data_IF_466966127249
#
_entry.id   IF_466966127249
#
_cell.length_a   1.000
_cell.length_b   1.000
_cell.length_c   1.000
_cell.angle_alpha   90.00
_cell.angle_beta   90.00
_cell.angle_gamma   90.00
#
_symmetry.space_group_name_H-M   'P 1'
#
loop_
_entity.id
_entity.type
_entity.pdbx_description
1 polymer ?
#
# COMPACT_ATOMS: atom_id res chain seq x y z
N UNK A 1 0.39 -26.62 -16.53
CA UNK A 1 -0.61 -25.77 -16.45
C UNK A 1 -0.26 -24.49 -17.21
N UNK A 2 0.35 -23.63 -16.51
CA UNK A 2 0.89 -22.27 -16.99
C UNK A 2 1.01 -22.19 -18.49
N UNK A 3 1.47 -23.05 -19.28
CA UNK A 3 2.19 -23.22 -20.49
C UNK A 3 0.79 -23.48 -21.20
N UNK A 4 -0.42 -24.59 -20.56
CA UNK A 4 -1.10 -24.52 -21.59
C UNK A 4 -2.54 -23.69 -21.87
N UNK A 5 -2.66 -23.15 -20.27
CA UNK A 5 -3.79 -22.37 -20.62
C UNK A 5 -3.01 -20.89 -20.04
N UNK A 6 -1.90 -20.65 -20.74
CA UNK A 6 -1.29 -19.15 -20.79
C UNK A 6 -1.84 -18.17 -19.24
N UNK A 7 -1.73 -19.02 -18.29
CA UNK A 7 -2.30 -17.94 -16.83
C UNK A 7 -1.07 -16.83 -16.16
N UNK A 8 -1.21 -16.58 -15.66
CA UNK A 8 0.25 -15.66 -15.11
C UNK A 8 -0.29 -15.51 -13.46
N UNK A 9 1.06 -15.73 -12.59
CA UNK A 9 1.20 -15.60 -11.70
C UNK A 9 1.78 -14.81 -10.89
N UNK A 10 1.68 -13.88 -9.66
CA UNK A 10 2.27 -12.96 -9.19
C UNK A 10 2.26 -12.97 -8.07
N UNK A 11 2.40 -12.19 -7.31
CA UNK A 11 3.02 -12.14 -5.82
C UNK A 11 2.72 -10.39 -4.99
N UNK A 12 1.91 -9.98 -4.17
CA UNK A 12 1.19 -9.01 -3.32
C UNK A 12 2.55 -8.68 -2.43
N UNK A 13 2.65 -7.27 -2.53
CA UNK A 13 3.25 -6.29 -2.02
C UNK A 13 2.29 -5.16 -1.75
N UNK A 14 2.74 -5.28 0.27
CA UNK A 14 1.83 -4.16 0.88
C UNK A 14 3.16 -3.39 0.93
N UNK A 15 2.90 -1.70 0.48
CA UNK A 15 4.00 -0.74 0.56
C UNK A 15 3.41 0.74 0.56
N UNK A 16 3.88 1.89 1.29
CA UNK A 16 3.78 2.65 1.15
C UNK A 16 4.76 3.70 0.63
N UNK A 17 4.37 5.37 0.16
CA UNK A 17 5.88 6.02 0.45
C UNK A 17 6.05 6.72 1.54
N UNK A 18 7.26 6.90 1.54
CA UNK A 18 8.44 7.39 2.49
C UNK A 18 8.83 8.85 2.04
N UNK A 19 8.08 9.79 2.74
CA UNK A 19 8.43 11.09 2.69
C UNK A 19 9.68 11.51 3.84
N UNK A 20 11.59 11.79 3.41
CA UNK A 20 11.96 12.57 3.92
C UNK A 20 11.44 13.33 5.28
N UNK A 21 11.86 13.10 6.74
CA UNK A 21 11.42 14.10 7.38
C UNK A 21 12.04 15.21 7.42
N UNK A 22 13.04 15.57 7.06
CA UNK A 22 14.19 16.98 6.19
C UNK A 22 14.30 16.61 4.90
N UNK A 23 15.16 17.69 4.34
CA UNK A 23 15.80 17.33 3.07
C UNK A 23 17.31 17.26 3.51
N UNK A 24 17.68 17.13 4.70
CA UNK A 24 19.16 16.08 5.42
C UNK A 24 19.22 14.67 4.20
N UNK A 25 20.67 14.50 4.07
CA UNK A 25 21.26 13.23 3.49
C UNK A 25 20.41 12.39 4.35
N UNK A 26 20.92 12.65 5.73
CA UNK A 26 20.78 11.32 6.73
C UNK A 26 19.00 11.11 6.55
N UNK A 27 17.88 11.81 6.62
CA UNK A 27 16.59 11.40 6.60
C UNK A 27 16.31 11.24 4.74
N UNK A 28 16.92 11.50 4.15
CA UNK A 28 16.92 11.27 2.42
C UNK A 28 16.94 9.20 3.18
N UNK A 29 18.02 9.37 3.80
CA UNK A 29 19.01 7.69 2.99
C UNK A 29 17.88 7.08 4.39
N UNK A 30 17.28 7.40 5.33
CA UNK A 30 16.44 6.83 6.22
C UNK A 30 14.77 6.46 5.75
N UNK A 31 14.55 7.30 4.12
CA UNK A 31 13.46 7.19 4.01
C UNK A 31 14.03 5.69 2.80
N UNK A 32 15.03 5.97 2.51
CA UNK A 32 15.27 4.62 1.17
C UNK A 32 15.44 3.56 2.30
N UNK A 33 15.73 3.49 3.04
CA UNK A 33 15.83 2.14 4.25
C UNK A 33 14.96 1.53 4.36
N UNK A 34 13.87 2.34 5.16
CA UNK A 34 12.52 1.75 5.22
C UNK A 34 11.82 1.49 3.82
N UNK A 35 12.04 2.15 3.12
CA UNK A 35 11.53 1.59 1.42
C UNK A 35 12.19 0.11 1.12
N UNK A 36 13.24 -0.16 1.43
CA UNK A 36 14.15 -0.82 1.58
C UNK A 36 13.27 -2.41 2.29
N UNK A 37 13.31 -2.08 3.42
CA UNK A 37 12.78 -2.63 4.35
C UNK A 37 11.31 -2.97 4.16
N UNK A 38 10.07 -2.18 3.20
CA UNK A 38 9.13 -2.48 3.22
C UNK A 38 8.41 -3.13 1.61
N UNK A 39 8.88 -2.31 0.24
CA UNK A 39 9.06 -2.85 -0.92
C UNK A 39 9.94 -3.32 -1.26
N UNK A 40 11.63 -3.65 -0.40
CA UNK A 40 12.70 -3.88 -1.35
C UNK A 40 13.09 -5.55 -0.83
N UNK A 41 12.61 -5.71 0.20
CA UNK A 41 12.64 -6.87 0.89
C UNK A 41 11.80 -8.18 0.09
N UNK A 42 10.69 -7.78 -0.84
CA UNK A 42 10.08 -8.64 -1.36
C UNK A 42 10.54 -8.66 -3.21
N UNK A 43 10.80 -7.23 -3.15
CA UNK A 43 11.23 -6.61 -4.66
C UNK A 43 12.44 -7.16 -5.17
N UNK A 44 13.67 -7.01 -4.14
CA UNK A 44 15.03 -7.19 -4.52
C UNK A 44 14.93 -8.56 -4.97
N UNK A 45 14.57 -9.60 -3.83
CA UNK A 45 14.89 -10.61 -4.16
C UNK A 45 14.24 -11.34 -5.81
N UNK A 46 13.29 -11.11 -5.87
CA UNK A 46 12.57 -11.02 -7.53
C UNK A 46 13.48 -10.42 -8.27
N UNK A 47 13.81 -9.82 -8.58
CA UNK A 47 14.41 -8.82 -9.38
C UNK A 47 15.92 -9.36 -8.88
N UNK A 48 16.73 -9.29 -8.55
CA UNK A 48 18.06 -9.54 -8.44
C UNK A 48 18.42 -10.79 -7.79
N UNK A 49 17.97 -11.75 -7.19
CA UNK A 49 18.04 -12.66 -6.45
C UNK A 49 18.62 -12.58 -4.99
N UNK A 50 18.41 -11.61 -4.65
CA UNK A 50 18.94 -11.56 -3.50
C UNK A 50 18.45 -10.47 -2.02
N UNK A 51 18.38 -10.34 -1.43
CA UNK A 51 17.80 -9.24 -0.25
C UNK A 51 18.48 -7.23 -0.76
N UNK A 52 17.66 -6.79 -0.28
CA UNK A 52 18.31 -5.13 -0.32
C UNK A 52 20.05 -5.30 0.67
N UNK A 53 21.00 -5.00 -0.02
CA UNK A 53 22.05 -4.26 0.51
C UNK A 53 22.01 -4.28 2.14
N UNK A 54 21.56 -2.87 2.06
CA UNK A 54 21.02 -2.07 3.50
C UNK A 54 20.72 -3.42 4.45
N UNK A 55 19.65 -3.95 4.06
CA UNK A 55 18.61 -5.14 4.76
C UNK A 55 19.93 -5.97 5.50
N UNK A 56 20.55 -6.60 4.49
CA UNK A 56 21.67 -7.48 4.94
C UNK A 56 22.36 -6.83 5.88
N UNK A 57 22.72 -5.88 5.65
CA UNK A 57 24.13 -5.23 6.73
C UNK A 57 23.25 -4.99 7.59
N UNK A 58 21.96 -4.58 7.49
CA UNK A 58 21.88 -4.25 9.31
C UNK A 58 20.85 -4.97 10.00
N UNK A 59 20.46 -6.36 9.17
CA UNK A 59 19.67 -7.35 10.22
C UNK A 59 21.09 -7.92 10.56
N UNK A 60 21.94 -8.61 9.17
CA UNK A 60 22.93 -9.47 9.74
C UNK A 60 22.38 -10.80 9.66
N UNK A 61 22.83 -11.73 10.78
CA UNK A 61 22.99 -12.74 10.74
C UNK A 61 21.26 -13.67 11.14
N UNK A 62 20.14 -13.02 11.25
CA UNK A 62 18.76 -13.52 11.66
C UNK A 62 18.37 -13.09 9.91
N UNK A 63 19.34 -12.98 9.08
CA UNK A 63 18.56 -12.80 7.60
C UNK A 63 19.32 -14.03 7.13
N UNK A 64 18.72 -14.89 6.87
CA UNK A 64 18.83 -16.00 6.02
C UNK A 64 19.41 -15.34 4.68
N UNK A 65 20.55 -16.06 4.50
CA UNK A 65 21.00 -16.26 2.67
C UNK A 65 20.77 -16.76 1.91
N UNK A 66 20.40 -16.56 0.60
CA UNK A 66 20.19 -17.75 -0.10
C UNK A 66 21.48 -18.39 -0.69
N UNK A 67 20.91 -19.34 -1.38
CA UNK A 67 22.30 -19.75 -1.98
C UNK A 67 22.00 -19.48 -3.63
N UNK A 68 22.79 -19.90 -3.91
CA UNK A 68 23.05 -19.69 -5.06
C UNK A 68 21.65 -20.52 -5.90
N UNK A 69 21.77 -21.27 -5.78
CA UNK A 69 20.61 -21.82 -6.61
C UNK A 69 19.13 -21.48 -6.65
N UNK A 70 19.10 -21.44 -5.07
CA UNK A 70 17.69 -20.38 -4.52
C UNK A 70 17.48 -18.71 -5.31
N UNK A 71 18.69 -18.36 -5.40
CA UNK A 71 18.59 -16.75 -5.62
C UNK A 71 18.53 -17.16 -7.59
N UNK A 72 18.87 -17.61 -8.44
CA UNK A 72 18.69 -18.09 -9.67
C UNK A 72 16.96 -18.26 -9.77
N UNK A 73 16.47 -19.42 -9.10
CA UNK A 73 14.99 -19.88 -8.25
C UNK A 73 14.03 -18.58 -8.28
N UNK A 74 14.51 -17.85 -7.40
CA UNK A 74 13.53 -16.44 -7.04
C UNK A 74 13.23 -15.23 -8.11
N UNK A 75 14.85 -15.33 -8.51
CA UNK A 75 14.80 -14.32 -9.90
C UNK A 75 14.34 -14.53 -10.64
N UNK A 76 13.17 -13.79 -11.03
CA UNK A 76 11.77 -13.19 -12.22
C UNK A 76 11.04 -14.61 -12.03
N UNK A 77 10.67 -14.90 -10.75
CA UNK A 77 9.43 -15.70 -10.47
C UNK A 77 8.30 -15.07 -10.44
N UNK A 78 7.70 -14.05 -11.38
CA UNK A 78 6.78 -13.39 -11.17
C UNK A 78 6.46 -12.98 -12.62
N UNK A 79 4.94 -13.08 -13.23
CA UNK A 79 4.39 -12.23 -14.34
C UNK A 79 4.35 -10.78 -14.10
N UNK A 80 3.63 -10.53 -12.56
CA UNK A 80 2.92 -9.21 -11.90
C UNK A 80 3.30 -9.13 -10.96
N UNK A 81 3.27 -8.12 -10.22
CA UNK A 81 3.09 -7.44 -9.30
C UNK A 81 1.75 -6.82 -8.54
N UNK A 82 1.18 -7.10 -7.57
CA UNK A 82 0.16 -6.91 -6.83
C UNK A 82 0.80 -5.54 -5.85
N UNK A 83 0.29 -4.52 -5.87
CA UNK A 83 0.74 -3.29 -4.82
C UNK A 83 -0.83 -2.96 -4.22
N UNK A 84 -0.38 -3.55 -3.01
CA UNK A 84 -1.37 -2.68 -2.05
C UNK A 84 -1.26 -1.41 -1.25
N UNK A 85 -1.85 -0.01 -1.75
CA UNK A 85 -1.28 1.12 -1.06
C UNK A 85 -2.44 1.19 -0.34
N UNK A 86 -2.26 2.64 0.31
CA UNK A 86 -2.93 3.05 1.35
C UNK A 86 -3.11 4.54 1.82
N UNK A 87 -1.57 4.82 1.95
CA UNK A 87 -0.70 5.97 2.90
C UNK A 87 0.16 6.28 2.54
N UNK A 88 0.65 7.46 3.24
CA UNK A 88 2.84 7.27 3.41
C UNK A 88 2.75 8.00 4.27
N UNK A 89 3.79 8.11 4.47
CA UNK A 89 4.39 8.76 6.27
C UNK A 89 5.52 9.06 6.25
N UNK A 90 5.72 9.90 7.16
CA UNK A 90 7.42 10.73 6.94
C UNK A 90 8.22 9.55 7.89
N UNK A 91 9.99 9.83 7.22
CA UNK A 91 10.68 8.43 7.83
C UNK A 91 12.12 9.67 8.01
N UNK A 92 12.31 9.45 9.23
CA UNK A 92 13.26 10.45 10.33
C UNK A 92 14.35 9.41 10.88
N UNK A 93 15.80 9.38 10.21
CA UNK A 93 16.79 8.91 10.59
C UNK A 93 17.08 8.87 12.28
N UNK A 94 17.07 7.63 13.03
CA UNK A 94 17.31 7.34 14.26
C UNK A 94 18.73 6.85 14.38
N UNK A 95 19.15 7.06 15.74
CA UNK A 95 21.03 6.11 15.75
C UNK A 95 20.32 4.69 16.00
N UNK A 96 21.74 3.92 15.68
CA UNK A 96 21.61 2.71 16.09
C UNK A 96 21.26 2.10 17.51
N UNK A 97 20.40 1.02 18.26
CA UNK A 97 20.13 0.32 18.87
C UNK A 97 21.56 -0.43 19.46
N UNK A 98 22.39 -0.47 19.13
CA UNK A 98 23.52 -1.21 19.26
C UNK A 98 23.35 -2.98 19.79
N UNK A 99 21.95 -3.22 19.22
CA UNK A 99 21.93 -4.63 19.74
C UNK A 99 20.96 -5.07 20.92
N UNK A 100 20.80 -3.86 21.50
CA UNK A 100 20.08 -3.71 22.57
C UNK A 100 18.35 -4.01 22.30
N UNK A 101 17.76 -3.47 21.42
CA UNK A 101 16.56 -3.46 20.86
C UNK A 101 16.09 -3.90 19.60
N UNK A 102 16.77 -4.90 18.95
CA UNK A 102 16.48 -5.65 17.70
C UNK A 102 14.98 -6.37 17.44
N UNK A 103 14.59 -5.53 16.12
CA UNK A 103 13.10 -5.68 15.97
C UNK A 103 13.09 -5.26 14.24
N UNK A 104 11.90 -5.71 13.89
CA UNK A 104 11.65 -5.78 12.68
C UNK A 104 11.56 -3.96 12.61
N UNK A 105 10.61 -3.30 13.51
CA UNK A 105 11.08 -1.32 13.45
C UNK A 105 12.15 -1.17 14.07
N UNK A 106 12.86 -1.69 14.42
CA UNK A 106 14.27 -1.18 15.03
C UNK A 106 15.40 -1.18 13.71
N UNK A 107 15.30 -2.16 12.82
CA UNK A 107 16.56 -2.81 12.25
C UNK A 107 16.66 -1.85 10.78
N UNK A 108 15.64 -0.99 10.35
CA UNK A 108 16.18 0.29 9.51
C UNK A 108 16.38 1.25 9.94
N UNK A 109 16.68 1.45 11.62
CA UNK A 109 17.38 2.62 11.80
C UNK A 109 16.52 4.03 11.63
N UNK A 110 15.18 3.99 11.21
CA UNK A 110 14.36 5.23 11.43
C UNK A 110 12.83 5.13 12.09
N UNK A 111 12.72 6.37 12.29
CA UNK A 111 11.46 6.90 12.68
C UNK A 111 10.35 6.98 11.94
N UNK A 112 9.00 6.10 11.21
CA UNK A 112 8.27 6.55 10.90
C UNK A 112 7.28 7.08 11.66
N UNK A 113 6.40 8.18 11.12
CA UNK A 113 5.31 8.89 11.55
C UNK A 113 4.53 10.09 11.00
N UNK A 114 2.94 9.90 10.83
CA UNK A 114 2.13 10.52 9.87
C UNK A 114 2.75 12.12 10.20
N UNK A 115 3.24 12.62 11.17
CA UNK A 115 3.01 13.88 11.31
C UNK A 115 4.56 14.28 11.29
N UNK A 116 5.05 15.88 11.00
CA UNK A 116 6.14 16.48 11.06
C UNK A 116 5.91 17.85 11.75
N UNK A 117 6.49 18.43 12.54
CA UNK A 117 6.63 19.59 13.47
C UNK A 117 5.25 20.14 13.85
N UNK A 118 4.14 19.07 14.04
CA UNK A 118 2.61 19.07 14.70
C UNK A 118 1.72 18.97 13.20
N UNK A 119 2.35 18.90 12.01
CA UNK A 119 1.45 18.83 10.78
C UNK A 119 1.59 17.58 10.25
N UNK A 120 0.25 16.98 10.36
CA UNK A 120 0.00 15.27 9.32
C UNK A 120 0.82 15.69 8.24
N UNK A 121 1.07 14.37 7.49
CA UNK A 121 1.08 14.05 6.07
C UNK A 121 -0.04 14.64 4.93
N UNK A 122 -1.07 14.04 5.60
CA UNK A 122 -2.58 14.23 4.86
C UNK A 122 -3.49 13.97 6.17
N UNK A 123 -5.04 14.39 5.71
CA UNK A 123 -6.14 14.28 6.24
C UNK A 123 -5.64 12.48 6.80
N UNK A 124 -6.36 12.57 8.21
CA UNK A 124 -6.05 10.72 8.59
C UNK A 124 -7.46 10.12 8.61
N UNK A 125 -7.86 9.15 8.31
CA UNK A 125 -9.17 8.17 8.35
C UNK A 125 -9.09 7.94 9.64
N UNK A 126 -10.12 6.81 9.74
CA UNK A 126 -10.66 5.99 11.10
C UNK A 126 -9.28 5.59 12.17
N UNK A 127 -8.38 4.94 11.14
CA UNK A 127 -7.35 3.96 10.85
C UNK A 127 -6.35 5.20 11.38
N UNK A 128 -5.56 4.95 12.40
CA UNK A 128 -4.54 6.50 12.70
C UNK A 128 -3.38 5.92 11.85
N UNK A 129 -3.21 5.07 11.65
CA UNK A 129 -1.97 4.52 10.40
C UNK A 129 -2.59 5.21 8.96
N UNK A 130 -3.62 5.30 8.52
CA UNK A 130 -3.90 5.76 7.30
C UNK A 130 -3.94 7.26 7.06
N UNK A 131 -3.06 8.06 6.52
CA UNK A 131 -3.16 9.36 5.79
C UNK A 131 -3.53 9.34 4.64
N UNK A 132 -4.61 10.34 3.91
CA UNK A 132 -4.93 9.94 2.87
C UNK A 132 -3.60 10.99 1.90
N UNK A 133 -3.01 10.39 1.04
CA UNK A 133 -1.82 10.89 0.86
C UNK A 133 -2.06 10.38 -0.91
N UNK A 134 -2.29 10.79 -1.57
CA UNK A 134 -2.30 10.24 -3.31
C UNK A 134 -1.05 10.24 -4.48
N UNK A 135 -0.61 11.85 -3.71
CA UNK A 135 0.80 11.71 -4.57
C UNK A 135 2.11 10.59 -4.10
N UNK A 136 1.69 9.90 -3.02
CA UNK A 136 2.72 8.66 -2.24
C UNK A 136 2.57 7.77 -3.41
N UNK A 137 0.97 6.96 -4.14
CA UNK A 137 1.04 6.23 -5.26
C UNK A 137 1.66 6.43 -6.31
N UNK A 138 1.95 7.67 -6.49
CA UNK A 138 2.48 8.11 -7.72
C UNK A 138 4.01 7.88 -7.76
N UNK A 139 4.44 8.56 -6.82
CA UNK A 139 6.03 8.37 -6.28
C UNK A 139 6.63 7.41 -6.46
N UNK A 140 5.93 5.95 -5.25
CA UNK A 140 6.00 4.57 -5.49
C UNK A 140 5.86 4.39 -6.97
N UNK A 141 5.04 4.25 -7.71
CA UNK A 141 5.03 3.34 -8.50
C UNK A 141 5.98 4.09 -9.55
N UNK A 142 6.26 5.40 -9.44
CA UNK A 142 7.69 5.42 -10.69
C UNK A 142 8.77 5.29 -10.32
N UNK A 143 8.79 5.05 -9.18
CA UNK A 143 10.39 4.29 -8.23
C UNK A 143 10.40 2.92 -8.20
N UNK A 144 9.08 2.18 -8.63
CA UNK A 144 9.19 0.91 -8.48
C UNK A 144 9.39 0.84 -10.38
N UNK A 145 8.87 1.18 -11.43
CA UNK A 145 9.18 1.65 -12.68
C UNK A 145 10.99 2.00 -13.06
N UNK A 146 11.51 2.70 -11.78
CA UNK A 146 12.65 3.36 -12.26
C UNK A 146 13.74 2.24 -11.77
N UNK A 147 13.56 1.40 -10.43
CA UNK A 147 14.26 0.60 -9.53
C UNK A 147 14.08 -0.58 -9.94
N UNK A 148 13.10 -1.28 -10.64
CA UNK A 148 12.81 -2.27 -10.81
C UNK A 148 12.21 -2.75 -12.00
N UNK A 149 12.50 -2.07 -13.21
CA UNK A 149 12.50 -2.70 -14.59
C UNK A 149 10.78 -2.59 -14.88
N UNK A 150 10.20 -1.68 -14.43
CA UNK A 150 8.83 -1.15 -14.99
C UNK A 150 7.82 -2.57 -15.11
N UNK A 151 7.40 -3.63 -14.04
CA UNK A 151 7.24 -4.72 -13.79
C UNK A 151 5.51 -4.49 -14.72
N UNK A 152 5.11 -5.53 -14.99
CA UNK A 152 3.07 -5.29 -14.91
C UNK A 152 2.48 -4.74 -13.23
N UNK A 153 2.53 -4.07 -12.84
CA UNK A 153 1.29 -3.80 -11.66
C UNK A 153 -0.12 -3.73 -11.88
N UNK A 154 -0.43 -4.62 -10.73
CA UNK A 154 -2.28 -4.26 -10.45
C UNK A 154 -2.20 -3.82 -9.14
N UNK A 155 -2.95 -2.66 -9.07
CA UNK A 155 -3.46 -2.43 -7.33
C UNK A 155 -4.31 -3.39 -7.13
N UNK A 156 -3.60 -4.50 -6.08
CA UNK A 156 -4.77 -4.98 -5.52
C UNK A 156 -5.31 -4.44 -4.65
N UNK A 157 -5.09 -3.87 -3.31
CA UNK A 157 -5.71 -2.90 -2.75
C UNK A 157 -5.50 -1.36 -2.86
N UNK A 158 -6.32 -0.94 -2.48
CA UNK A 158 -6.84 0.77 -2.27
C UNK A 158 -8.08 1.15 -1.41
N UNK A 159 -8.11 1.85 -0.38
CA UNK A 159 -8.83 2.24 0.16
C UNK A 159 -9.42 2.89 1.12
N UNK A 160 -10.32 3.40 2.18
CA UNK A 160 -10.41 4.41 3.41
C UNK A 160 -11.37 3.69 4.19
N UNK A 161 -10.98 3.62 5.30
CA UNK A 161 -11.77 2.93 6.83
C UNK A 161 -12.56 4.41 7.18
N UNK A 162 -13.44 4.37 7.63
CA UNK A 162 -14.67 4.73 8.66
C UNK A 162 -14.98 4.25 10.16
N UNK A 163 -14.89 4.60 10.97
CA UNK A 163 -15.51 4.48 12.08
C UNK A 163 -16.69 3.58 11.95
N UNK A 164 -16.91 1.99 12.61
CA UNK A 164 -18.48 1.83 12.67
C UNK A 164 -18.87 2.41 13.72
N UNK A 165 -19.72 3.34 13.46
CA UNK A 165 -20.81 4.08 14.42
C UNK A 165 -22.10 3.18 14.87
N UNK A 166 -22.49 2.51 15.75
CA UNK A 166 -23.81 1.35 15.29
C UNK A 166 -25.26 2.55 15.62
N UNK A 167 -24.88 3.42 16.48
CA UNK A 167 -25.87 4.17 16.67
C UNK A 167 -26.38 5.16 15.48
N UNK A 168 -25.47 5.23 14.64
CA UNK A 168 -25.85 5.86 13.32
C UNK A 168 -27.04 5.71 12.32
N UNK A 169 -27.53 6.02 11.86
CA UNK A 169 -28.73 5.84 11.06
C UNK A 169 -28.32 5.21 9.51
N UNK A 170 -28.88 4.50 9.09
CA UNK A 170 -28.73 3.66 7.77
C UNK A 170 -27.96 4.58 6.87
N UNK A 171 -28.86 5.68 6.91
CA UNK A 171 -29.01 6.51 5.72
C UNK A 171 -27.65 7.37 5.69
N UNK A 172 -27.19 7.68 7.04
CA UNK A 172 -26.15 8.69 7.60
C UNK A 172 -24.88 7.86 6.86
N UNK A 173 -24.98 5.85 7.53
CA UNK A 173 -23.73 5.31 7.25
C UNK A 173 -23.70 4.81 5.57
N UNK A 174 -24.66 5.14 4.89
CA UNK A 174 -24.39 5.09 3.47
C UNK A 174 -23.35 6.45 3.24
N UNK A 175 -23.24 7.56 3.41
CA UNK A 175 -23.27 8.49 3.13
C UNK A 175 -21.42 9.17 3.37
N UNK A 176 -20.71 8.41 2.44
CA UNK A 176 -19.01 7.66 3.14
C UNK A 176 -18.22 9.22 1.74
N UNK A 177 -18.71 9.99 1.75
CA UNK A 177 -18.18 11.34 1.08
C UNK A 177 -16.78 11.56 0.72
N UNK A 178 -15.99 10.81 2.13
CA UNK A 178 -14.61 11.12 1.71
C UNK A 178 -13.65 9.75 1.41
N UNK A 179 -14.49 8.54 1.54
CA UNK A 179 -14.45 7.54 0.56
C UNK A 179 -14.08 7.61 -0.99
N UNK A 180 -15.39 8.89 -1.55
CA UNK A 180 -15.10 8.98 -2.74
C UNK A 180 -14.29 9.92 -3.31
N UNK A 181 -14.25 10.86 -2.33
CA UNK A 181 -12.92 12.27 -2.67
C UNK A 181 -11.37 10.95 -2.64
N UNK A 182 -11.30 10.02 -1.56
CA UNK A 182 -10.16 9.20 -1.39
C UNK A 182 -9.90 8.69 -2.96
N UNK A 183 -11.34 8.13 -3.05
CA UNK A 183 -10.90 7.53 -4.76
C UNK A 183 -10.81 7.92 -5.90
N UNK A 184 -11.29 9.32 -6.25
CA UNK A 184 -11.53 10.45 -7.44
C UNK A 184 -9.72 10.29 -7.06
N UNK A 185 -9.18 11.15 -5.90
CA UNK A 185 -7.68 11.70 -5.73
C UNK A 185 -6.63 10.39 -5.67
N UNK A 186 -6.81 9.13 -5.70
CA UNK A 186 -6.20 7.86 -5.76
C UNK A 186 -5.67 7.55 -7.25
N UNK A 187 -7.37 7.57 -7.72
CA UNK A 187 -7.53 7.07 -9.28
C UNK A 187 -6.89 8.04 -10.15
N UNK A 188 -6.42 9.45 -9.71
CA UNK A 188 -6.40 10.46 -10.61
C UNK A 188 -4.44 10.41 -10.70
N UNK A 189 -3.91 10.23 -9.24
CA UNK A 189 -2.75 9.81 -9.36
C UNK A 189 -1.77 8.41 -9.71
N UNK A 190 -2.94 7.49 -9.57
CA UNK A 190 -2.74 6.33 -10.69
C UNK A 190 -2.60 6.87 -12.02
N UNK A 191 -3.35 7.34 -12.91
CA UNK A 191 -3.59 7.94 -14.09
C UNK A 191 -2.69 8.56 -14.59
N UNK A 192 -1.65 10.01 -13.46
CA UNK A 192 -0.95 10.46 -13.99
C UNK A 192 0.55 9.78 -13.75
N UNK A 193 0.56 8.75 -12.75
CA UNK A 193 1.80 7.59 -13.23
C UNK A 193 2.17 6.72 -14.27
N UNK A 194 0.59 6.17 -14.88
CA UNK A 194 0.38 5.36 -15.59
C UNK A 194 0.80 6.32 -17.35
N UNK A 195 0.61 7.88 -17.17
CA UNK A 195 1.08 8.59 -18.20
C UNK A 195 2.48 8.96 -18.24
N UNK A 196 3.14 8.75 -17.19
CA UNK A 196 4.55 8.97 -16.92
C UNK A 196 5.65 7.40 -17.13
N UNK A 197 4.50 7.00 -17.66
CA UNK A 197 5.08 5.13 -18.09
C UNK A 197 4.90 3.87 -17.06
N UNK A 198 4.19 4.39 -15.83
CA UNK A 198 3.70 3.24 -15.38
C UNK A 198 3.26 1.68 -15.41
N UNK A 199 3.42 0.60 -15.80
CA UNK A 199 2.79 0.02 -16.25
C UNK A 199 1.50 -1.32 -15.36
N UNK A 200 0.54 0.14 -15.11
CA UNK A 200 -0.75 -0.45 -14.24
C UNK A 200 -1.38 -0.87 -15.23
N UNK A 201 -2.20 -2.45 -15.03
CA UNK A 201 -3.05 -2.81 -15.98
C UNK A 201 -4.45 -3.01 -15.40
N UNK A 202 -4.64 -3.06 -13.93
CA UNK A 202 -5.69 -3.17 -13.37
C UNK A 202 -5.82 -2.22 -11.91
N UNK A 203 -7.13 -2.00 -11.19
CA UNK A 203 -7.09 -1.55 -9.76
C UNK A 203 -8.06 -1.96 -9.34
N UNK A 204 -8.25 -2.47 -7.85
CA UNK A 204 -8.99 -3.15 -7.13
C UNK A 204 -9.16 -2.29 -5.70
N UNK A 205 -10.34 -1.80 -5.72
CA UNK A 205 -10.51 -1.33 -4.17
C UNK A 205 -11.04 -1.80 -3.00
N UNK A 206 -10.11 -2.16 -1.89
CA UNK A 206 -10.09 -2.61 -1.07
C UNK A 206 -11.44 -1.80 -0.01
N UNK A 207 -12.74 -2.23 0.02
CA UNK A 207 -12.93 -3.80 -0.33
C UNK A 207 -14.42 -3.56 -0.97
N UNK A 208 -15.19 -4.44 -1.43
CA UNK A 208 -16.12 -4.76 -1.69
C UNK A 208 -17.26 -4.66 -1.19
N UNK A 209 -16.91 -5.32 0.97
CA UNK A 209 -18.15 -5.12 1.73
C UNK A 209 -17.22 -4.81 2.83
N UNK A 210 -17.86 -4.26 3.55
CA UNK A 210 -17.54 -3.93 5.24
C UNK A 210 -17.61 -5.89 5.54
N UNK A 211 -15.97 -5.50 6.48
CA UNK A 211 -15.84 -6.82 7.08
C UNK A 211 -15.02 -6.94 8.19
N UNK A 212 -14.12 -8.34 8.39
CA UNK A 212 -13.39 -8.37 9.76
C UNK A 212 -12.25 -7.18 9.63
N UNK A 213 -11.87 -6.68 9.69
CA UNK A 213 -10.41 -5.88 9.81
C UNK A 213 -9.98 -6.50 10.92
N UNK A 214 -9.30 -7.74 10.81
CA UNK A 214 -8.17 -8.21 11.80
C UNK A 214 -8.36 -7.93 13.29
N UNK A 215 -7.11 -7.41 14.03
CA UNK A 215 -7.41 -6.67 15.11
C UNK A 215 -8.39 -5.75 15.27
N UNK A 216 -8.45 -5.30 14.95
CA UNK A 216 -9.88 -3.86 14.99
C UNK A 216 -11.39 -4.48 14.43
N UNK A 217 -11.11 -6.24 14.46
CA UNK A 217 -12.30 -6.64 13.71
C UNK A 217 -13.55 -5.72 13.11
N UNK A 218 -15.14 -5.92 13.66
CA UNK A 218 -15.95 -5.20 12.35
C UNK A 218 -16.17 -3.41 13.36
N UNK A 219 -15.18 -2.99 13.76
CA UNK A 219 -15.02 -1.65 14.60
C UNK A 219 -14.49 -0.53 13.41
N UNK A 220 -14.06 -1.22 11.84
CA UNK A 220 -14.01 0.01 11.13
C UNK A 220 -14.28 -0.47 9.66
N UNK A 221 -14.65 0.03 9.07
CA UNK A 221 -15.77 0.10 8.01
C UNK A 221 -14.28 -0.04 6.23
N UNK A 222 -14.15 -0.55 5.57
CA UNK A 222 -13.48 0.01 4.51
C UNK A 222 -14.47 -0.32 3.28
N UNK A 223 -15.57 -1.04 3.37
CA UNK A 223 -16.59 -1.78 2.71
C UNK A 223 -16.89 -0.82 1.36
N UNK A 224 -17.54 -0.82 -0.19
CA UNK A 224 -17.94 0.02 -1.04
C UNK A 224 -19.77 0.12 -0.92
N UNK A 225 -20.06 -1.41 -0.26
CA UNK A 225 -21.16 -2.11 0.43
C UNK A 225 -21.15 -1.90 1.76
N UNK A 226 -21.98 -0.96 2.65
CA UNK A 226 -22.06 -1.61 4.18
C UNK A 226 -22.89 -2.96 4.18
N UNK A 227 -22.29 -3.71 5.19
CA UNK A 227 -22.93 -4.92 5.44
C UNK A 227 -23.48 -4.31 6.92
N UNK A 228 -24.68 -4.89 6.98
CA UNK A 228 -25.73 -4.63 8.17
C UNK A 228 -25.38 -5.87 9.30
N UNK A 229 -24.84 -6.14 10.12
CA UNK A 229 -24.83 -6.77 10.94
C UNK A 229 -25.34 -7.17 11.82
N UNK A 230 -26.63 -6.46 12.38
CA UNK A 230 -27.77 -6.74 13.04
C UNK A 230 -28.92 -6.99 12.26
N UNK A 231 -29.13 -6.79 10.93
CA UNK A 231 -30.20 -7.24 10.14
C UNK A 231 -29.72 -8.56 8.86
N UNK A 232 -29.82 -9.40 9.44
CA UNK A 232 -28.75 -10.38 8.57
C UNK A 232 -28.02 -10.36 7.93
N UNK A 233 -27.14 -9.54 7.76
CA UNK A 233 -26.32 -9.49 6.95
C UNK A 233 -26.41 -9.00 5.79
N UNK A 234 -27.47 -8.07 5.62
CA UNK A 234 -28.01 -7.14 4.62
C UNK A 234 -26.42 -6.05 4.01
N UNK A 235 -26.82 -6.02 2.36
CA UNK A 235 -25.52 -5.35 1.65
C UNK A 235 -26.49 -4.07 1.39
N UNK A 236 -25.79 -3.07 1.50
CA UNK A 236 -26.36 -1.38 1.07
C UNK A 236 -25.17 -0.76 0.24
N UNK A 237 -25.81 -0.85 -1.39
CA UNK A 237 -24.32 0.37 -1.57
C UNK A 237 -24.25 1.63 -0.60
N UNK A 238 -23.06 1.77 -0.53
CA UNK A 238 -22.81 3.20 -0.32
C UNK A 238 -22.70 4.35 -1.54
N UNK A 239 -22.39 5.31 -1.12
CA UNK A 239 -22.53 6.38 -2.19
C UNK A 239 -21.03 6.52 -2.63
N UNK A 240 -20.39 5.78 -2.62
CA UNK A 240 -19.08 4.98 -2.59
C UNK A 240 -19.34 3.88 -4.57
N UNK A 241 -19.89 2.98 -3.89
CA UNK A 241 -20.15 2.31 -4.65
C UNK A 241 -21.04 3.22 -5.70
N UNK A 242 -21.94 3.87 -5.42
CA UNK A 242 -23.20 4.70 -6.60
C UNK A 242 -22.16 5.12 -7.72
N UNK A 243 -21.08 5.80 -7.19
CA UNK A 243 -19.81 7.05 -7.66
C UNK A 243 -19.22 5.95 -8.61
N UNK A 244 -18.35 5.14 -8.20
CA UNK A 244 -17.42 4.18 -8.74
C UNK A 244 -18.30 3.19 -9.96
N UNK A 245 -19.64 2.89 -9.42
CA UNK A 245 -20.83 2.75 -11.29
C UNK A 245 -20.61 3.48 -12.38
N UNK A 246 -20.87 4.71 -11.66
CA UNK A 246 -20.83 6.01 -12.99
C UNK A 246 -19.74 6.21 -13.04
N UNK A 247 -18.65 6.03 -12.20
CA UNK A 247 -17.23 6.48 -13.08
C UNK A 247 -16.86 5.71 -13.88
N UNK A 248 -17.08 4.25 -13.78
CA UNK A 248 -16.69 3.10 -14.69
C UNK A 248 -17.95 3.30 -15.82
N UNK A 249 -18.95 3.66 -16.00
CA UNK A 249 -20.11 3.73 -16.91
C UNK A 249 -19.10 4.80 -18.23
N UNK A 250 -18.91 6.10 -17.52
CA UNK A 250 -18.40 7.15 -18.00
C UNK A 250 -17.12 6.92 -18.74
N UNK A 251 -15.77 5.96 -18.34
CA UNK A 251 -14.74 5.52 -18.58
C UNK A 251 -14.68 4.89 -19.83
N UNK A 252 -15.91 3.42 -20.27
CA UNK A 252 -16.88 2.87 -21.40
C UNK A 252 -16.84 3.64 -22.76
N UNK A 253 -16.75 5.13 -22.13
CA UNK A 253 -17.38 5.93 -23.43
C UNK A 253 -16.36 6.71 -23.55
N UNK A 254 -15.32 6.78 -23.66
CA UNK A 254 -14.56 7.60 -23.77
C UNK A 254 -13.08 6.98 -24.26
#
# INVERSE_FOLDING_TARGET
MQALQKGKIGIIVNSQWYVPFSQSKTNKDAARRVLDFVLGWLMDPLIRGDYPLNMRELVGNRLPKFTKEQSEMVKGAFDFIGLNYYSSSYAENVLPSYGLKNSYNTDFHARITGSRNGTLIGPQAASSWLHIYPQGLRELLLYIKENYGNPTIFITENGVDEVNNKTMPLKEALNDNTRIEYYHKHLLALRNAMRDGANVKGYFAWSLLDNFEWADGYTLRFGLNFVDYDDGMKRHPKNSAHWFKKFLREMKQG
#
